data_IF_506787593435
#
_entry.id   IF_506787593435
#
_cell.length_a   1.000
_cell.length_b   1.000
_cell.length_c   1.000
_cell.angle_alpha   90.00
_cell.angle_beta   90.00
_cell.angle_gamma   90.00
#
_symmetry.space_group_name_H-M   'P 1'
#
loop_
_entity.id
_entity.type
_entity.pdbx_description
1 polymer ?
#
# COMPACT_ATOMS: atom_id res chain seq x y z
N UNK A 1 24.02 5.15 -3.19
CA UNK A 1 22.86 5.24 -3.96
C UNK A 1 22.04 3.75 -3.94
N UNK A 2 20.93 3.56 -3.36
CA UNK A 2 19.68 3.00 -3.11
C UNK A 2 18.44 3.18 -4.20
N UNK A 3 17.92 1.81 -4.33
CA UNK A 3 16.97 1.23 -5.19
C UNK A 3 15.56 0.97 -4.53
N UNK A 4 15.45 0.56 -3.66
CA UNK A 4 14.83 0.63 -2.47
C UNK A 4 14.25 1.38 -1.25
N UNK A 5 12.79 1.56 -0.84
CA UNK A 5 13.15 2.84 0.39
C UNK A 5 13.62 2.23 1.47
N UNK A 6 13.97 2.99 2.30
CA UNK A 6 15.09 2.44 3.68
C UNK A 6 14.37 3.30 4.99
N UNK A 7 14.92 3.43 6.05
CA UNK A 7 15.17 4.28 7.64
C UNK A 7 16.17 5.35 6.52
N UNK A 8 15.41 6.44 6.75
CA UNK A 8 16.60 7.84 6.57
C UNK A 8 15.75 8.54 7.20
N UNK A 9 15.02 8.33 8.63
CA UNK A 9 14.57 9.61 9.65
C UNK A 9 15.67 10.72 10.02
N UNK A 10 16.86 10.03 10.60
CA UNK A 10 17.59 10.93 11.16
C UNK A 10 18.38 11.26 10.14
N UNK A 11 18.61 11.13 8.67
CA UNK A 11 19.23 11.86 7.87
C UNK A 11 18.22 13.18 7.39
N UNK A 12 17.22 12.58 7.13
CA UNK A 12 16.13 13.54 7.16
C UNK A 12 15.83 14.66 8.65
N UNK A 13 15.96 14.39 9.45
CA UNK A 13 15.48 15.39 10.57
C UNK A 13 17.22 16.38 10.74
N UNK A 14 18.14 16.14 10.04
CA UNK A 14 19.57 16.39 10.17
C UNK A 14 19.53 17.62 9.38
N UNK A 15 19.64 19.05 10.54
CA UNK A 15 20.11 20.77 10.43
C UNK A 15 20.93 20.29 9.24
N UNK A 16 22.20 19.57 9.31
CA UNK A 16 23.24 19.94 7.79
C UNK A 16 22.61 19.00 6.30
N UNK A 17 21.65 18.80 6.34
CA UNK A 17 21.31 18.27 5.57
C UNK A 17 20.14 19.03 4.61
N UNK A 18 20.53 19.47 3.65
CA UNK A 18 20.17 20.79 2.68
C UNK A 18 18.79 19.78 1.80
N UNK A 19 18.96 18.69 1.34
CA UNK A 19 18.24 17.71 0.27
C UNK A 19 18.61 16.92 0.14
N UNK A 20 17.39 15.97 0.01
CA UNK A 20 17.67 14.23 -0.28
C UNK A 20 17.01 14.23 -1.53
N UNK A 21 17.95 13.51 -2.50
CA UNK A 21 17.83 12.91 -3.58
C UNK A 21 17.54 11.40 -4.14
N UNK A 22 16.42 11.07 -4.11
CA UNK A 22 16.59 9.45 -4.38
C UNK A 22 16.22 9.09 -6.00
N UNK A 23 17.56 8.63 -5.87
CA UNK A 23 18.05 7.95 -7.27
C UNK A 23 17.50 7.23 -8.36
N UNK A 24 16.61 5.76 -7.48
CA UNK A 24 17.05 4.15 -7.75
C UNK A 24 18.31 3.54 -8.96
N UNK A 25 17.64 2.88 -9.23
CA UNK A 25 18.91 2.65 -10.45
C UNK A 25 18.73 3.23 -11.92
N UNK A 26 20.12 3.99 -11.97
CA UNK A 26 19.94 4.57 -12.98
C UNK A 26 20.62 3.76 -14.93
N UNK A 27 20.99 2.46 -14.01
CA UNK A 27 21.42 1.72 -15.78
C UNK A 27 22.50 2.94 -16.09
N UNK A 28 23.01 2.54 -17.11
CA UNK A 28 24.00 3.11 -17.87
C UNK A 28 24.44 4.56 -17.84
N UNK A 29 23.39 5.17 -18.56
CA UNK A 29 23.00 6.95 -18.58
C UNK A 29 22.36 7.62 -18.52
N UNK A 30 21.73 6.86 -16.92
CA UNK A 30 20.62 7.69 -16.13
C UNK A 30 21.38 8.61 -14.93
N UNK A 31 22.72 8.56 -15.26
CA UNK A 31 23.60 9.46 -13.98
C UNK A 31 23.69 10.84 -14.49
N UNK A 32 23.33 10.84 -16.00
CA UNK A 32 23.17 12.55 -16.89
C UNK A 32 21.98 13.26 -16.38
N UNK A 33 20.87 12.63 -16.22
CA UNK A 33 19.51 12.89 -16.06
C UNK A 33 19.93 13.87 -14.38
N UNK A 34 21.01 13.08 -13.85
CA UNK A 34 21.18 13.30 -12.02
C UNK A 34 21.67 14.59 -12.11
N UNK A 35 22.66 15.08 -13.31
CA UNK A 35 23.55 16.25 -13.52
C UNK A 35 22.58 17.54 -13.99
N UNK A 36 21.52 17.06 -14.77
CA UNK A 36 20.31 18.02 -15.06
C UNK A 36 19.58 18.70 -13.92
N UNK A 37 19.63 17.58 -13.00
CA UNK A 37 18.51 18.23 -12.13
C UNK A 37 19.57 18.63 -10.92
N UNK A 38 20.83 18.47 -10.78
CA UNK A 38 21.24 19.27 -9.46
C UNK A 38 21.75 21.07 -10.13
N UNK A 39 21.54 20.78 -11.60
CA UNK A 39 22.12 21.70 -12.17
C UNK A 39 20.93 23.02 -12.52
N UNK A 40 19.28 22.12 -12.31
CA UNK A 40 18.34 23.02 -12.52
C UNK A 40 17.60 23.13 -14.28
N UNK A 41 18.67 22.19 -15.12
CA UNK A 41 18.05 22.23 -16.22
C UNK A 41 16.89 21.58 -16.70
N UNK A 42 16.56 20.63 -15.90
CA UNK A 42 15.24 19.52 -15.89
C UNK A 42 14.57 19.68 -14.48
N UNK A 43 13.60 20.18 -13.89
CA UNK A 43 12.65 20.10 -12.92
C UNK A 43 12.49 18.49 -12.52
N UNK A 44 13.03 17.92 -11.36
CA UNK A 44 12.61 16.05 -11.07
C UNK A 44 10.27 16.47 -10.75
N UNK A 45 10.24 15.46 -11.14
CA UNK A 45 9.26 15.19 -11.16
C UNK A 45 8.16 13.55 -10.67
N UNK A 46 9.83 13.46 -10.52
CA UNK A 46 9.06 11.71 -9.38
C UNK A 46 8.52 12.18 -8.19
N UNK A 47 8.05 10.97 -7.77
CA UNK A 47 7.08 10.16 -6.74
C UNK A 47 7.31 9.31 -6.01
N UNK A 48 7.60 8.60 -4.58
CA UNK A 48 8.04 8.22 -4.04
C UNK A 48 7.19 6.75 -4.51
N UNK A 49 7.85 5.58 -4.49
CA UNK A 49 6.74 4.47 -4.50
C UNK A 49 6.38 3.58 -3.65
N UNK A 50 7.10 4.16 -2.35
CA UNK A 50 6.64 3.44 -1.25
C UNK A 50 6.24 4.75 -0.08
N UNK A 51 6.68 4.27 1.22
CA UNK A 51 6.44 4.91 2.61
C UNK A 51 8.11 4.19 2.92
N UNK A 52 8.49 6.21 3.15
CA UNK A 52 10.20 5.66 4.10
C UNK A 52 9.81 5.94 5.59
N UNK A 53 9.69 4.85 5.98
CA UNK A 53 10.11 5.11 7.45
C UNK A 53 10.26 4.22 8.33
N UNK A 54 10.38 4.58 9.53
CA UNK A 54 11.60 3.67 10.53
C UNK A 54 10.82 2.04 10.39
N UNK A 55 11.88 1.38 10.20
CA UNK A 55 12.09 -0.02 10.14
C UNK A 55 10.71 -0.73 11.00
N UNK A 56 11.89 -0.35 12.81
CA UNK A 56 10.96 -0.83 13.81
C UNK A 56 9.13 -0.57 13.88
N UNK A 57 8.44 0.60 12.96
CA UNK A 57 7.47 0.85 12.65
C UNK A 57 6.66 -0.18 11.74
N UNK A 58 7.37 -0.76 10.78
CA UNK A 58 7.05 -1.62 9.77
C UNK A 58 6.72 -3.35 10.39
N UNK A 59 4.93 -3.44 10.14
CA UNK A 59 4.94 -4.91 10.51
C UNK A 59 5.92 -5.98 9.35
N UNK A 60 5.68 -5.69 7.81
CA UNK A 60 6.82 -6.64 7.31
C UNK A 60 7.83 -6.20 7.64
N UNK A 61 8.66 -6.16 8.27
CA UNK A 61 9.85 -5.67 8.78
C UNK A 61 10.18 -6.87 9.95
N UNK A 62 8.80 -6.89 11.05
CA UNK A 62 9.04 -7.93 12.34
C UNK A 62 8.48 -8.83 12.09
N UNK A 63 7.94 -9.17 10.67
CA UNK A 63 7.58 -10.50 10.43
C UNK A 63 9.15 -11.24 10.13
N UNK A 64 9.71 -10.51 9.61
CA UNK A 64 11.89 -10.94 9.33
C UNK A 64 12.28 -10.77 10.72
N UNK A 65 11.91 -10.90 12.10
CA UNK A 65 12.38 -11.04 13.16
C UNK A 65 13.23 -9.40 13.60
N UNK A 66 12.41 -8.54 13.01
CA UNK A 66 12.88 -6.85 13.04
C UNK A 66 14.21 -6.73 13.53
N UNK A 67 15.26 -7.47 13.15
CA UNK A 67 16.81 -7.54 13.03
C UNK A 67 17.12 -7.76 11.53
N UNK A 68 18.73 -6.95 11.11
CA UNK A 68 19.52 -7.32 10.20
C UNK A 68 19.75 -8.63 9.71
N UNK A 69 19.41 -9.67 9.43
CA UNK A 69 19.78 -11.03 9.00
C UNK A 69 19.33 -11.64 10.03
N UNK A 70 18.17 -11.60 10.80
CA UNK A 70 17.63 -12.58 11.74
C UNK A 70 16.33 -12.96 10.87
N UNK A 71 16.29 -13.36 9.82
CA UNK A 71 15.02 -13.76 8.92
C UNK A 71 14.90 -15.66 9.81
N UNK A 72 13.42 -15.37 9.75
CA UNK A 72 12.89 -16.59 10.98
C UNK A 72 13.50 -17.95 10.14
N UNK A 73 13.75 -18.95 10.94
CA UNK A 73 14.38 -20.30 10.48
C UNK A 73 13.61 -21.18 10.95
N UNK A 74 13.11 -21.93 10.09
CA UNK A 74 11.98 -23.47 10.77
C UNK A 74 13.53 -24.16 12.25
N UNK A 75 12.69 -24.50 12.99
CA UNK A 75 13.65 -25.34 14.28
C UNK A 75 13.52 -26.88 14.14
N UNK A 76 14.01 -27.80 14.74
CA UNK A 76 14.48 -28.71 14.37
C UNK A 76 14.87 -28.99 13.26
N UNK A 77 15.84 -29.25 13.12
CA UNK A 77 17.55 -28.87 12.01
C UNK A 77 17.89 -29.99 10.77
N UNK A 78 16.66 -31.29 10.93
CA UNK A 78 17.03 -32.77 10.46
C UNK A 78 16.55 -32.78 9.02
N UNK A 79 15.52 -31.91 8.91
CA UNK A 79 14.65 -32.41 7.79
C UNK A 79 14.83 -31.37 6.81
N UNK A 80 14.99 -29.75 6.83
CA UNK A 80 14.66 -28.81 5.85
C UNK A 80 16.33 -28.65 5.55
N UNK A 81 17.41 -29.15 6.06
CA UNK A 81 18.80 -29.32 5.84
C UNK A 81 19.59 -30.45 4.86
N UNK A 82 18.35 -31.00 4.12
CA UNK A 82 18.41 -32.25 3.20
C UNK A 82 19.36 -32.13 2.40
N UNK A 83 20.13 -32.53 1.69
CA UNK A 83 21.19 -32.65 0.89
C UNK A 83 20.25 -32.59 -0.50
N UNK A 84 19.47 -33.13 -0.70
CA UNK A 84 18.40 -33.74 -1.94
C UNK A 84 17.50 -32.41 -2.42
N UNK A 85 17.68 -31.25 -1.88
CA UNK A 85 16.52 -30.21 -2.40
C UNK A 85 18.19 -29.05 -2.11
N UNK A 86 19.70 -29.49 -2.46
CA UNK A 86 20.33 -28.21 -2.15
C UNK A 86 20.80 -27.64 -1.02
N UNK A 87 20.02 -27.88 -0.16
CA UNK A 87 19.56 -27.26 0.89
C UNK A 87 21.06 -27.90 2.07
N UNK A 88 22.19 -27.51 1.70
CA UNK A 88 23.11 -27.88 2.89
C UNK A 88 23.56 -26.67 3.87
N UNK A 89 22.92 -26.89 5.37
CA UNK A 89 24.13 -25.90 6.44
C UNK A 89 23.47 -24.73 6.73
N UNK A 90 22.43 -23.99 6.09
CA UNK A 90 22.29 -22.90 5.84
C UNK A 90 20.61 -22.46 6.64
N UNK A 91 19.95 -23.69 6.68
CA UNK A 91 18.47 -24.15 7.29
C UNK A 91 17.45 -23.52 6.21
N UNK A 92 16.34 -23.44 6.66
CA UNK A 92 15.05 -23.20 5.50
C UNK A 92 14.81 -22.12 6.36
N UNK A 93 14.43 -21.08 5.91
CA UNK A 93 13.66 -19.96 6.06
C UNK A 93 12.45 -20.03 5.36
N UNK A 94 11.21 -19.15 6.54
CA UNK A 94 9.76 -19.06 6.39
C UNK A 94 9.63 -17.90 6.27
N UNK A 95 8.62 -17.14 6.12
CA UNK A 95 8.23 -16.08 6.61
C UNK A 95 6.51 -16.14 6.24
N UNK A 96 5.60 -16.17 7.75
CA UNK A 96 4.66 -15.99 8.07
C UNK A 96 4.16 -14.70 7.55
N UNK A 97 3.08 -14.20 6.44
CA UNK A 97 2.47 -12.84 6.13
C UNK A 97 1.63 -12.41 6.82
N UNK A 98 2.09 -12.02 8.53
CA UNK A 98 1.18 -11.43 9.58
C UNK A 98 0.38 -9.97 9.33
N UNK A 99 1.07 -9.38 8.21
CA UNK A 99 0.77 -7.97 8.49
C UNK A 99 -0.65 -7.93 7.24
N UNK A 100 -1.01 -9.26 6.36
CA UNK A 100 -2.20 -9.29 5.82
C UNK A 100 -1.78 -7.88 4.33
N UNK A 101 -3.01 -7.47 4.51
CA UNK A 101 -3.20 -5.98 3.89
C UNK A 101 -3.00 -5.05 3.76
N UNK A 102 -1.64 -4.78 5.32
CA UNK A 102 -1.07 -3.98 5.51
C UNK A 102 0.18 -3.45 5.36
N UNK A 103 0.69 -3.52 4.21
CA UNK A 103 1.58 -3.30 3.60
C UNK A 103 2.03 -1.75 2.92
N UNK A 104 3.37 -0.86 3.05
CA UNK A 104 3.47 -0.02 2.82
C UNK A 104 2.60 1.01 3.42
N UNK A 105 1.76 2.28 2.46
CA UNK A 105 0.97 3.05 2.63
C UNK A 105 0.05 2.69 3.28
N UNK A 106 -0.93 1.93 2.90
CA UNK A 106 -1.91 0.85 3.55
C UNK A 106 -2.07 0.45 5.11
N UNK A 107 -0.81 0.11 5.29
CA UNK A 107 -0.52 0.13 7.27
C UNK A 107 -0.53 1.83 7.73
N UNK A 108 0.27 2.51 7.19
CA UNK A 108 0.91 3.93 7.58
C UNK A 108 -0.55 4.51 7.84
N UNK A 109 -1.17 4.68 7.02
CA UNK A 109 -2.69 5.77 6.39
C UNK A 109 -3.55 5.18 7.26
N UNK A 110 -4.05 4.29 7.76
CA UNK A 110 -4.91 3.14 8.51
C UNK A 110 -4.22 3.18 9.57
N UNK A 111 -3.33 3.27 10.12
CA UNK A 111 -2.81 3.25 11.41
C UNK A 111 -2.95 4.89 12.00
N UNK A 112 -2.68 5.74 10.97
CA UNK A 112 -2.65 7.20 11.25
C UNK A 112 -4.46 7.62 11.78
N UNK A 113 -5.03 6.61 10.98
CA UNK A 113 -6.66 6.94 10.75
C UNK A 113 -6.95 6.72 11.80
N UNK A 114 -6.84 5.19 12.48
CA UNK A 114 -7.29 4.73 13.87
C UNK A 114 -6.36 5.41 15.13
N UNK A 115 -5.49 5.96 14.83
CA UNK A 115 -5.16 6.89 16.29
C UNK A 115 -5.83 7.68 16.08
N UNK A 116 -6.28 8.84 14.72
CA UNK A 116 -7.40 9.88 15.05
C UNK A 116 -8.13 9.87 15.59
N UNK A 117 -8.56 8.21 15.59
CA UNK A 117 -10.40 7.77 16.16
C UNK A 117 -10.20 7.43 17.62
N UNK A 118 -8.95 7.37 17.89
CA UNK A 118 -8.52 6.81 19.19
C UNK A 118 -8.34 5.47 19.74
N UNK A 119 -8.39 4.42 18.31
CA UNK A 119 -7.99 3.48 18.69
C UNK A 119 -6.50 3.17 18.98
N UNK A 120 -5.94 3.58 18.64
CA UNK A 120 -4.44 3.22 18.14
C UNK A 120 -3.65 4.39 18.65
N UNK A 121 -3.87 4.55 20.13
CA UNK A 121 -3.45 5.39 20.85
C UNK A 121 -2.16 6.14 20.92
N UNK A 122 -0.84 5.12 20.77
CA UNK A 122 0.49 5.73 20.62
C UNK A 122 1.39 5.73 19.07
N UNK A 123 0.39 5.63 17.94
CA UNK A 123 1.00 5.57 16.83
C UNK A 123 1.07 7.03 16.14
N UNK A 124 2.45 7.56 16.35
CA UNK A 124 2.68 9.28 15.83
C UNK A 124 3.34 9.02 14.53
N UNK A 125 2.33 9.31 13.57
CA UNK A 125 2.47 9.30 12.17
C UNK A 125 3.93 9.98 11.68
N UNK A 126 3.83 11.09 11.94
CA UNK A 126 4.96 12.19 11.84
C UNK A 126 6.70 11.56 12.63
N UNK A 127 6.50 11.27 13.69
CA UNK A 127 7.49 10.65 14.14
C UNK A 127 8.11 9.29 13.50
N UNK A 128 7.25 8.44 12.74
CA UNK A 128 7.56 7.11 12.29
C UNK A 128 7.72 7.53 10.78
N UNK A 129 6.74 8.02 9.66
CA UNK A 129 7.12 8.58 8.12
C UNK A 129 7.80 9.56 7.94
N UNK A 130 9.01 9.30 7.35
CA UNK A 130 10.05 10.52 6.75
C UNK A 130 9.13 10.97 5.49
N UNK A 131 8.67 9.79 4.43
CA UNK A 131 8.40 10.85 3.44
C UNK A 131 7.33 9.75 3.25
N UNK A 132 5.82 9.85 2.78
CA UNK A 132 4.65 9.24 2.16
C UNK A 132 4.92 8.41 1.16
N UNK A 133 4.14 7.29 0.88
CA UNK A 133 3.91 7.14 -0.61
C UNK A 133 3.03 7.76 -1.79
N UNK A 134 3.81 8.26 -2.59
CA UNK A 134 3.75 9.28 -3.51
C UNK A 134 4.48 10.92 -3.07
N UNK A 135 4.94 10.69 -2.55
CA UNK A 135 5.76 11.87 -2.44
C UNK A 135 6.86 12.27 -3.05
N UNK A 136 6.88 13.36 -3.54
CA UNK A 136 7.85 14.64 -3.92
C UNK A 136 7.98 16.14 -4.22
N UNK A 137 9.13 16.65 -4.15
CA UNK A 137 9.18 17.66 -4.64
C UNK A 137 9.45 18.12 -6.14
N UNK A 138 9.19 19.55 -6.49
CA UNK A 138 9.53 20.14 -7.65
C UNK A 138 10.33 21.31 -7.29
N UNK A 139 11.17 22.00 -8.51
CA UNK A 139 11.32 23.03 -8.61
C UNK A 139 10.55 24.20 -8.87
N UNK A 140 9.21 23.97 -9.37
CA UNK A 140 8.20 25.00 -9.47
C UNK A 140 7.13 24.68 -8.61
N UNK A 141 6.13 25.35 -8.34
CA UNK A 141 5.14 24.92 -8.13
C UNK A 141 3.33 24.81 -8.52
N UNK A 142 2.17 24.48 -8.20
CA UNK A 142 1.09 23.29 -9.50
C UNK A 142 0.20 24.33 -8.05
N UNK A 143 -0.90 24.78 -8.57
CA UNK A 143 -2.46 24.88 -8.33
C UNK A 143 -3.47 23.81 -9.21
N UNK A 144 -4.21 22.97 -8.66
CA UNK A 144 -5.07 22.13 -9.22
C UNK A 144 -6.65 22.74 -9.05
N UNK A 145 -7.41 22.34 -10.02
CA UNK A 145 -8.43 22.76 -9.90
C UNK A 145 -9.82 21.30 -10.41
N UNK A 146 -10.87 20.66 -9.67
CA UNK A 146 -11.01 19.68 -10.01
C UNK A 146 -12.44 20.45 -11.00
N UNK A 147 -12.56 20.28 -12.16
CA UNK A 147 -12.97 20.89 -13.59
C UNK A 147 -14.77 20.07 -13.17
N UNK A 148 -15.12 18.62 -12.93
CA UNK A 148 -15.95 17.95 -12.89
C UNK A 148 -16.70 17.43 -11.74
N UNK A 149 -16.73 18.44 -10.68
CA UNK A 149 -17.12 17.64 -9.36
C UNK A 149 -18.32 17.65 -9.17
N UNK A 150 -19.60 18.14 -10.36
CA UNK A 150 -20.46 18.51 -10.34
C UNK A 150 -21.37 16.98 -10.97
N UNK A 151 -20.15 16.34 -11.63
CA UNK A 151 -20.73 15.19 -12.59
C UNK A 151 -20.08 13.94 -12.25
N UNK A 152 -19.64 14.13 -11.08
CA UNK A 152 -18.97 12.61 -10.19
C UNK A 152 -19.92 11.74 -9.28
N UNK A 153 -20.26 11.07 -9.23
CA UNK A 153 -21.28 9.85 -9.14
C UNK A 153 -21.52 10.53 -7.23
N UNK A 154 -22.85 10.25 -6.86
CA UNK A 154 -23.35 10.45 -5.36
C UNK A 154 -23.84 8.98 -5.25
N UNK A 155 -23.25 7.88 -6.34
CA UNK A 155 -24.02 6.39 -5.77
C UNK A 155 -23.12 5.43 -6.42
N UNK A 156 -22.51 4.42 -5.83
CA UNK A 156 -21.66 3.03 -6.60
C UNK A 156 -22.83 2.04 -6.66
N UNK A 157 -22.78 1.23 -8.03
CA UNK A 157 -23.55 0.24 -8.11
C UNK A 157 -22.14 -0.68 -9.04
N UNK A 158 -22.36 -2.07 -9.32
CA UNK A 158 -21.14 -2.97 -9.78
C UNK A 158 -20.74 -2.40 -11.37
N UNK A 159 -21.68 -2.09 -12.16
CA UNK A 159 -21.21 -1.24 -13.74
C UNK A 159 -20.88 0.52 -13.34
N UNK A 160 -20.39 1.12 -12.26
CA UNK A 160 -20.41 2.37 -11.90
C UNK A 160 -19.04 2.74 -12.93
N UNK A 161 -18.96 3.89 -13.79
CA UNK A 161 -17.66 4.01 -14.27
C UNK A 161 -17.60 5.58 -14.19
N UNK A 162 -16.37 6.25 -14.12
CA UNK A 162 -16.06 7.85 -13.90
C UNK A 162 -15.58 8.13 -14.29
N UNK A 163 -14.87 9.45 -14.32
CA UNK A 163 -13.59 10.57 -14.35
C UNK A 163 -13.33 11.49 -13.30
N UNK A 164 -12.39 11.65 -12.97
CA UNK A 164 -12.15 12.71 -11.99
C UNK A 164 -11.13 13.49 -13.00
N UNK A 165 -11.70 14.97 -13.18
CA UNK A 165 -10.73 16.17 -14.32
C UNK A 165 -10.10 16.95 -13.21
N UNK A 166 -8.66 17.06 -13.46
CA UNK A 166 -8.36 17.76 -12.77
C UNK A 166 -7.51 18.95 -13.63
N UNK A 167 -7.76 20.32 -13.37
CA UNK A 167 -6.91 21.74 -14.11
C UNK A 167 -5.62 20.98 -13.19
N UNK A 168 -4.64 21.14 -13.73
CA UNK A 168 -3.07 21.31 -12.97
C UNK A 168 -2.53 22.51 -13.47
N UNK A 169 -1.55 23.71 -13.28
CA UNK A 169 -1.48 24.50 -13.76
C UNK A 169 -0.21 24.80 -13.09
N UNK A 170 0.86 25.13 -13.91
CA UNK A 170 1.77 26.13 -13.57
C UNK A 170 2.33 26.83 -12.61
N UNK A 171 2.19 27.37 -11.59
CA UNK A 171 2.23 28.67 -10.57
C UNK A 171 3.67 29.40 -10.75
N UNK A 172 4.68 28.44 -10.68
CA UNK A 172 6.10 29.31 -10.74
C UNK A 172 6.33 30.14 -11.68
N UNK A 173 7.72 30.94 -11.54
CA UNK A 173 7.83 31.96 -12.45
C UNK A 173 8.99 31.81 -13.46
N UNK A 174 9.61 30.36 -13.04
CA UNK A 174 11.26 30.50 -13.34
C UNK A 174 11.51 28.48 -14.58
N UNK A 175 10.60 27.89 -13.80
CA UNK A 175 10.47 26.01 -14.12
C UNK A 175 9.83 25.74 -14.34
N UNK A 176 10.35 25.20 -15.70
CA UNK A 176 8.85 24.52 -16.51
C UNK A 176 9.14 22.96 -15.61
N UNK A 177 7.63 22.43 -15.12
CA UNK A 177 7.60 21.23 -14.83
C UNK A 177 6.68 20.32 -15.19
N UNK A 178 6.53 18.57 -14.47
CA UNK A 178 5.61 18.10 -14.61
C UNK A 178 4.96 17.45 -12.94
N UNK A 179 3.90 17.59 -12.72
CA UNK A 179 2.98 17.43 -11.62
C UNK A 179 2.14 16.10 -11.86
N UNK A 180 1.95 15.40 -10.66
CA UNK A 180 1.07 13.91 -10.44
C UNK A 180 -0.04 14.00 -9.58
N UNK A 181 -1.31 13.76 -10.10
CA UNK A 181 -2.19 14.01 -9.52
C UNK A 181 -2.93 12.21 -9.17
N UNK A 182 -2.95 12.12 -7.35
CA UNK A 182 -3.34 10.98 -7.26
C UNK A 182 -5.00 10.64 -6.74
N UNK A 183 -5.74 9.76 -7.12
CA UNK A 183 -7.11 9.75 -6.38
C UNK A 183 -6.53 8.57 -5.82
N UNK A 184 -7.28 8.35 -4.04
CA UNK A 184 -7.43 7.31 -3.05
C UNK A 184 -8.96 7.34 -3.06
N UNK A 185 -9.05 6.06 -2.39
CA UNK A 185 -10.62 6.16 -1.96
C UNK A 185 -10.56 5.56 -0.57
N UNK A 186 -11.45 6.09 0.23
CA UNK A 186 -11.25 5.35 2.30
C UNK A 186 -12.54 5.15 2.40
N UNK A 187 -12.69 3.54 1.77
CA UNK A 187 -13.98 2.92 1.98
C UNK A 187 -14.89 2.99 3.39
N UNK A 188 -15.93 2.39 4.21
CA UNK A 188 -16.27 2.66 5.25
C UNK A 188 -15.93 1.04 5.96
N UNK A 189 -15.43 1.42 6.94
CA UNK A 189 -14.85 0.25 7.81
C UNK A 189 -15.95 -0.12 9.16
N UNK A 190 -16.45 -1.23 9.49
CA UNK A 190 -16.82 -0.97 10.94
C UNK A 190 -15.68 -2.06 11.69
N UNK A 191 -15.17 -2.07 12.77
CA UNK A 191 -14.78 -2.46 13.47
C UNK A 191 -14.68 -4.17 14.01
N UNK A 192 -13.47 -5.30 13.28
CA UNK A 192 -13.93 -6.14 13.70
C UNK A 192 -14.46 -6.94 12.58
N UNK A 193 -15.11 -6.26 11.38
CA UNK A 193 -15.51 -7.23 10.13
C UNK A 193 -14.49 -7.06 9.34
N UNK A 194 -14.24 -6.87 7.93
CA UNK A 194 -13.81 -7.10 7.00
C UNK A 194 -12.55 -6.17 6.87
N UNK A 195 -11.30 -6.53 6.76
CA UNK A 195 -9.99 -5.52 6.90
C UNK A 195 -10.05 -4.86 5.41
N UNK A 196 -10.04 -3.56 6.21
CA UNK A 196 -9.65 -2.44 5.05
C UNK A 196 -8.70 -1.37 5.46
N UNK A 197 -8.11 -1.19 4.52
CA UNK A 197 -7.49 -0.27 4.73
C UNK A 197 -7.79 1.37 4.48
N UNK A 198 -7.73 2.07 5.07
CA UNK A 198 -7.76 3.58 5.14
C UNK A 198 -8.03 4.34 4.48
N UNK A 199 -7.13 3.83 3.30
CA UNK A 199 -6.33 4.52 2.01
C UNK A 199 -6.18 3.70 0.91
N UNK A 200 -6.70 3.70 -0.32
CA UNK A 200 -6.18 2.61 -1.39
C UNK A 200 -6.50 3.80 -2.66
N UNK A 201 -5.62 3.60 -3.13
CA UNK A 201 -4.77 4.25 -4.61
C UNK A 201 -5.81 3.83 -5.57
N UNK A 202 -6.84 4.50 -6.30
CA UNK A 202 -7.44 4.19 -7.44
C UNK A 202 -7.43 4.61 -8.53
N UNK A 203 -6.30 5.64 -8.52
CA UNK A 203 -5.44 5.91 -10.12
C UNK A 203 -4.16 6.78 -9.59
N UNK A 204 -3.89 7.41 -10.90
CA UNK A 204 -2.80 8.57 -11.15
C UNK A 204 -2.72 9.27 -12.20
N UNK A 205 -2.49 10.50 -12.63
CA UNK A 205 -2.48 11.21 -13.79
C UNK A 205 -0.84 11.88 -13.58
N UNK A 206 -0.24 11.97 -14.68
CA UNK A 206 1.07 12.99 -14.45
C UNK A 206 0.81 14.27 -16.13
N UNK A 207 0.89 14.83 -15.77
CA UNK A 207 0.75 15.98 -17.04
C UNK A 207 2.05 15.76 -17.93
N UNK A 208 1.86 16.57 -19.12
CA UNK A 208 3.08 17.15 -19.86
C UNK A 208 4.30 18.04 -19.17
N UNK A 209 4.65 18.44 -19.43
CA UNK A 209 5.88 19.36 -19.33
C UNK A 209 5.09 20.80 -19.19
N UNK A 210 4.84 21.31 -18.29
CA UNK A 210 3.98 22.95 -18.38
C UNK A 210 5.24 23.80 -18.02
N UNK A 211 5.35 25.06 -18.84
CA UNK A 211 5.96 26.19 -19.05
C UNK A 211 5.16 26.88 -17.90
N UNK A 212 6.26 28.16 -17.20
CA UNK A 212 5.41 29.33 -16.03
C UNK A 212 3.59 29.30 -16.87
N UNK A 213 3.35 29.37 -15.42
CA UNK A 213 1.67 30.15 -16.47
C UNK A 213 1.05 28.78 -17.24
N UNK A 214 1.57 27.80 -17.28
CA UNK A 214 0.34 26.65 -18.66
C UNK A 214 -0.06 25.57 -17.62
N UNK A 215 -1.30 25.48 -18.09
CA UNK A 215 -2.24 24.76 -17.40
C UNK A 215 -2.51 23.85 -18.52
N UNK A 216 -2.75 22.04 -17.95
CA UNK A 216 -3.47 21.56 -18.67
C UNK A 216 -4.35 20.20 -17.86
N UNK A 217 -5.33 19.55 -18.20
CA UNK A 217 -6.61 19.29 -17.49
C UNK A 217 -6.27 17.53 -17.82
N UNK A 218 -6.21 16.76 -16.65
CA UNK A 218 -5.58 15.06 -16.58
C UNK A 218 -6.59 14.71 -15.96
N UNK A 219 -6.85 13.29 -16.51
CA UNK A 219 -7.98 12.55 -16.26
C UNK A 219 -7.52 11.66 -15.83
N UNK A 220 -8.52 11.10 -14.75
CA UNK A 220 -8.00 10.07 -14.17
C UNK A 220 -9.60 9.07 -13.97
N UNK A 221 -9.30 7.86 -14.35
CA UNK A 221 -10.79 6.71 -14.84
C UNK A 221 -10.95 5.57 -13.92
N UNK A 222 -12.23 5.41 -13.50
CA UNK A 222 -12.45 4.84 -12.59
C UNK A 222 -12.80 3.82 -13.29
N UNK A 223 -12.90 2.53 -13.73
CA UNK A 223 -13.36 1.75 -14.62
C UNK A 223 -14.51 0.87 -13.74
N UNK A 224 -14.17 0.56 -12.42
CA UNK A 224 -14.91 -0.33 -11.66
C UNK A 224 -14.62 -0.12 -10.58
N UNK A 225 -16.07 -0.22 -9.46
CA UNK A 225 -15.25 0.29 -8.15
C UNK A 225 -14.77 -1.30 -7.78
N UNK A 226 -14.85 -2.45 -8.71
CA UNK A 226 -14.04 -3.68 -8.23
C UNK A 226 -12.47 -3.02 -8.27
N UNK A 227 -12.19 -2.50 -8.53
CA UNK A 227 -10.50 -2.00 -7.97
C UNK A 227 -10.64 -1.51 -6.64
N UNK A 228 -11.81 -1.45 -5.62
CA UNK A 228 -11.47 -0.91 -4.78
C UNK A 228 -12.29 -1.44 -3.70
N UNK A 229 -12.75 -2.83 -3.75
CA UNK A 229 -13.29 -3.95 -3.42
C UNK A 229 -12.77 -4.20 -2.31
N UNK A 230 -13.01 -5.13 -1.55
CA UNK A 230 -12.40 -5.59 -0.25
C UNK A 230 -12.61 -6.98 -0.35
N UNK A 231 -11.73 -7.86 -0.81
CA UNK A 231 -11.67 -9.20 -0.33
C UNK A 231 -12.34 -10.09 1.31
N UNK A 232 -13.53 -10.34 1.33
CA UNK A 232 -13.28 -10.75 2.66
C UNK A 232 -13.43 -12.62 2.73
N UNK A 233 -12.37 -13.02 2.98
CA UNK A 233 -11.78 -14.42 3.29
C UNK A 233 -12.59 -15.54 4.69
N UNK A 234 -13.22 -14.90 5.17
CA UNK A 234 -14.02 -15.44 6.38
C UNK A 234 -15.37 -15.19 6.54
N UNK A 235 -16.31 -14.69 5.49
CA UNK A 235 -17.52 -14.15 5.48
C UNK A 235 -17.50 -13.07 7.15
N UNK A 236 -16.43 -12.58 7.35
CA UNK A 236 -16.23 -11.30 8.63
C UNK A 236 -17.70 -10.75 8.75
N UNK A 237 -18.09 -10.20 7.67
CA UNK A 237 -19.55 -9.29 8.16
C UNK A 237 -20.49 -10.36 8.50
N UNK A 238 -20.35 -11.78 7.97
CA UNK A 238 -21.54 -12.63 8.46
C UNK A 238 -22.52 -12.71 6.99
N UNK A 239 -22.40 -12.02 6.06
CA UNK A 239 -23.32 -12.08 5.05
C UNK A 239 -23.65 -13.34 4.39
N UNK A 240 -22.83 -13.95 4.44
CA UNK A 240 -23.11 -16.06 3.58
C UNK A 240 -21.66 -15.50 2.32
N UNK A 241 -21.32 -15.01 2.38
CA UNK A 241 -20.25 -14.44 1.34
C UNK A 241 -19.19 -14.65 1.25
N UNK A 242 -17.99 -15.51 0.49
CA UNK A 242 -16.18 -14.53 0.97
C UNK A 242 -16.05 -14.50 -0.73
N UNK A 243 -15.46 -13.89 -0.73
CA UNK A 243 -15.09 -13.15 -1.88
C UNK A 243 -14.77 -11.45 -2.15
N UNK A 244 -14.68 -11.27 -3.35
CA UNK A 244 -14.46 -9.83 -3.16
C UNK A 244 -15.82 -8.70 -3.40
N UNK A 245 -15.89 -7.85 -2.35
CA UNK A 245 -17.03 -6.89 -2.46
C UNK A 245 -16.63 -5.33 -2.09
N UNK A 246 -17.87 -4.80 -2.21
CA UNK A 246 -18.30 -3.45 -1.50
C UNK A 246 -19.47 -3.54 -0.59
N UNK A 247 -19.01 -3.34 0.85
CA UNK A 247 -19.94 -2.86 1.59
C UNK A 247 -20.96 -1.81 1.52
N UNK A 248 -22.16 -1.97 2.20
CA UNK A 248 -22.71 -0.34 1.90
C UNK A 248 -22.48 0.35 2.88
N UNK A 249 -22.27 1.54 2.40
CA UNK A 249 -21.77 2.88 3.17
C UNK A 249 -21.47 3.87 2.13
N UNK A 250 -20.87 5.03 2.94
CA UNK A 250 -20.38 6.29 2.27
C UNK A 250 -18.53 5.98 1.52
N UNK A 251 -18.09 5.80 0.11
CA UNK A 251 -17.00 6.11 -0.25
C UNK A 251 -16.48 7.07 -0.39
N UNK A 252 -15.34 7.58 0.25
CA UNK A 252 -14.83 9.38 -0.07
C UNK A 252 -13.51 9.20 -0.48
N UNK A 253 -14.11 9.59 -1.55
CA UNK A 253 -12.59 9.96 -2.82
C UNK A 253 -11.77 11.17 -2.26
N UNK A 254 -10.90 11.12 -2.48
CA UNK A 254 -9.67 12.52 -2.49
C UNK A 254 -8.78 12.24 -3.38
N UNK A 255 -8.77 13.68 -3.81
CA UNK A 255 -7.59 13.98 -4.49
C UNK A 255 -6.34 14.34 -4.04
N UNK A 256 -4.83 13.85 -4.09
CA UNK A 256 -4.20 13.87 -3.11
C UNK A 256 -2.69 14.22 -4.34
N UNK A 257 -2.00 14.53 -3.25
CA UNK A 257 -0.71 15.08 -3.54
C UNK A 257 0.42 13.85 -3.47
N UNK A 258 -0.20 13.21 -2.42
CA UNK A 258 0.12 11.77 -1.73
C UNK A 258 -0.51 10.92 -1.14
N UNK A 259 -0.03 9.46 -0.40
CA UNK A 259 -0.69 8.70 0.28
C UNK A 259 -1.76 9.95 1.51
N UNK A 260 -0.54 10.45 2.10
CA UNK A 260 -0.96 11.74 3.52
C UNK A 260 -2.13 12.76 3.11
N UNK A 261 -1.23 13.60 1.93
CA UNK A 261 -1.67 14.84 1.86
C UNK A 261 -2.89 14.94 0.85
N UNK A 262 -4.03 15.43 1.30
CA UNK A 262 -4.92 15.73 0.56
C UNK A 262 -4.37 16.91 -0.51
N UNK A 263 -5.10 17.47 -1.37
CA UNK A 263 -4.53 18.77 -2.18
C UNK A 263 -5.36 19.51 -1.56
N UNK A 264 -4.36 21.20 -1.06
CA UNK A 264 -5.50 22.01 -0.92
C UNK A 264 -6.31 22.58 -2.19
N UNK A 265 -7.54 22.20 -1.90
CA UNK A 265 -8.12 22.97 -3.59
C UNK A 265 -9.91 22.74 -2.78
N UNK A 266 -10.55 24.08 -4.00
CA UNK A 266 -11.84 23.57 -3.55
C UNK A 266 -12.13 21.84 -3.73
N UNK A 267 -13.42 21.06 -3.23
CA UNK A 267 -13.80 20.01 -3.64
C UNK A 267 -12.66 18.84 -4.11
N UNK A 268 -11.80 19.18 -2.77
CA UNK A 268 -10.69 17.85 -3.52
C UNK A 268 -11.10 16.53 -2.86
N UNK A 269 -12.18 16.70 -2.07
CA UNK A 269 -12.85 15.22 -1.42
C UNK A 269 -14.56 15.31 -1.85
N UNK A 270 -14.71 14.02 -2.72
CA UNK A 270 -16.55 13.62 -2.84
C UNK A 270 -16.39 12.70 -2.34
N UNK A 271 -17.99 12.21 -2.11
CA UNK A 271 -18.81 10.94 -1.89
C UNK A 271 -19.45 10.08 -2.46
N UNK A 272 -19.23 8.88 -2.77
CA UNK A 272 -20.27 8.00 -3.89
C UNK A 272 -20.73 7.05 -2.44
N UNK A 273 -22.09 6.47 -2.09
CA UNK A 273 -23.07 5.88 -1.60
C UNK A 273 -22.69 4.68 -2.26
N UNK A 274 -22.61 3.14 -1.38
CA UNK A 274 -23.19 2.46 -2.25
C UNK A 274 -24.31 1.42 -0.72
N UNK A 275 -25.39 1.99 -1.44
CA UNK A 275 -26.85 1.41 -1.07
C UNK A 275 -26.97 -0.02 -0.85
N UNK A 276 -26.38 -0.66 -1.24
CA UNK A 276 -26.71 -2.83 -0.54
C UNK A 276 -25.07 -2.91 -1.13
N UNK A 277 -24.96 -4.18 -0.57
CA UNK A 277 -23.55 -4.75 -0.45
C UNK A 277 -23.65 -5.32 -2.31
N UNK A 278 -22.53 -4.83 -3.00
CA UNK A 278 -21.99 -5.46 -4.33
C UNK A 278 -21.14 -6.54 -4.16
N UNK A 279 -21.13 -7.71 -4.78
CA UNK A 279 -20.91 -9.15 -4.15
C UNK A 279 -19.94 -9.53 -5.69
N UNK A 280 -18.99 -9.46 -5.90
CA UNK A 280 -18.14 -9.97 -7.13
C UNK A 280 -17.86 -10.99 -6.96
N UNK A 281 -18.89 -12.36 -7.59
CA UNK A 281 -18.62 -13.51 -7.69
C UNK A 281 -17.42 -14.29 -8.53
N UNK A 282 -17.24 -13.35 -10.06
CA UNK A 282 -16.28 -13.87 -10.79
C UNK A 282 -15.15 -13.00 -10.81
N UNK A 283 -14.50 -11.57 -9.97
CA UNK A 283 -13.58 -11.66 -10.33
C UNK A 283 -13.53 -10.37 -11.48
N UNK A 284 -12.19 -9.77 -11.58
CA UNK A 284 -12.39 -8.97 -12.57
C UNK A 284 -12.68 -9.09 -14.06
N UNK A 285 -12.55 -10.43 -14.43
CA UNK A 285 -13.24 -11.13 -15.65
C UNK A 285 -14.02 -11.92 -15.49
N UNK A 286 -14.98 -11.83 -16.23
CA UNK A 286 -16.49 -12.76 -16.02
C UNK A 286 -15.77 -13.78 -16.46
N UNK A 287 -16.60 -15.16 -16.37
CA UNK A 287 -16.29 -16.35 -15.33
C UNK A 287 -15.52 -17.29 -15.28
N UNK A 288 -14.33 -16.16 -14.05
CA UNK A 288 -13.50 -16.31 -13.47
C UNK A 288 -13.69 -15.75 -12.07
N UNK A 289 -14.17 -17.81 -11.40
CA UNK A 289 -14.19 -17.20 -10.46
C UNK A 289 -13.26 -17.11 -9.30
N UNK A 290 -13.37 -16.21 -8.08
CA UNK A 290 -11.89 -15.93 -7.45
C UNK A 290 -12.69 -16.86 -6.24
N UNK A 291 -11.12 -17.86 -6.16
CA UNK A 291 -11.60 -18.88 -4.88
C UNK A 291 -10.16 -18.38 -4.03
N UNK A 292 -9.64 -18.33 -2.93
CA UNK A 292 -8.71 -18.44 -1.88
C UNK A 292 -8.16 -19.64 -1.99
N UNK A 293 -6.97 -19.48 -2.91
CA UNK A 293 -6.03 -20.59 -3.38
C UNK A 293 -5.46 -21.01 -1.98
N UNK A 294 -5.41 -20.92 -1.03
CA UNK A 294 -5.10 -21.46 0.46
C UNK A 294 -5.97 -21.95 1.22
N UNK A 295 -7.02 -21.19 1.31
CA UNK A 295 -7.99 -21.95 1.82
C UNK A 295 -8.89 -23.32 1.15
N UNK A 296 -9.68 -22.72 0.05
CA UNK A 296 -10.18 -23.42 -1.15
C UNK A 296 -9.28 -24.65 -1.39
N UNK A 297 -8.51 -24.68 -2.07
CA UNK A 297 -7.27 -25.79 -2.68
C UNK A 297 -6.52 -26.10 -2.00
N UNK A 298 -6.41 -25.95 -1.00
CA UNK A 298 -5.72 -26.19 0.70
C UNK A 298 -5.43 -27.75 0.48
N UNK A 299 -4.44 -28.06 -0.18
CA UNK A 299 -4.42 -29.92 0.30
C UNK A 299 -4.05 -29.58 1.88
N UNK A 300 -5.58 -30.21 2.23
CA UNK A 300 -5.57 -30.52 3.80
C UNK A 300 -4.91 -30.87 4.70
N UNK A 301 -3.43 -31.87 4.00
CA UNK A 301 -2.66 -32.20 5.14
C UNK A 301 -1.31 -30.35 4.82
N UNK A 302 -1.80 -29.36 3.93
CA UNK A 302 -0.45 -28.54 4.01
C UNK A 302 -1.04 -26.96 5.12
N UNK A 303 -2.35 -27.22 5.09
CA UNK A 303 -2.85 -26.23 5.90
C UNK A 303 -3.85 -26.64 7.55
N UNK A 304 -4.27 -27.38 7.64
CA UNK A 304 -4.26 -27.89 8.97
C UNK A 304 -3.75 -27.74 9.64
N UNK A 305 -2.66 -26.99 9.64
CA UNK A 305 -1.63 -26.51 11.19
C UNK A 305 -1.15 -25.04 10.62
N UNK A 306 -1.70 -24.44 9.80
CA UNK A 306 -0.66 -23.39 9.09
C UNK A 306 -2.17 -22.26 9.48
N UNK A 307 -2.70 -22.37 10.60
CA UNK A 307 -3.52 -20.40 10.99
C UNK A 307 -2.33 -19.72 11.75
N UNK A 308 -2.12 -19.05 11.01
CA UNK A 308 -1.35 -18.11 11.50
C UNK A 308 -2.08 -17.71 13.18
N UNK A 309 -1.32 -17.78 13.96
CA UNK A 309 -1.33 -17.24 15.14
C UNK A 309 -2.10 -16.40 15.47
N UNK A 310 -2.14 -15.61 14.88
CA UNK A 310 -2.15 -13.70 14.72
C UNK A 310 -2.16 -13.02 13.34
N UNK A 311 -2.93 -12.44 12.97
CA UNK A 311 -2.86 -12.05 11.46
C UNK A 311 -3.42 -10.23 12.16
N UNK A 312 -2.08 -9.33 11.54
CA UNK A 312 -2.22 -7.80 12.03
C UNK A 312 -3.99 -7.29 11.39
N UNK A 313 -4.56 -6.79 11.98
CA UNK A 313 -5.80 -6.34 12.05
C UNK A 313 -6.21 -4.92 12.78
N UNK A 314 -7.01 -4.48 11.91
CA UNK A 314 -7.08 -2.87 11.99
C UNK A 314 -8.45 -2.98 13.74
N UNK A 315 -8.93 -3.45 13.48
CA UNK A 315 -9.41 -3.56 15.17
C UNK A 315 -8.74 -3.42 16.46
N UNK A 316 -7.75 -3.84 16.26
CA UNK A 316 -6.66 -3.77 17.62
C UNK A 316 -5.20 -4.00 16.76
N UNK A 317 -4.56 -2.88 16.19
CA UNK A 317 -2.93 -2.76 15.95
C UNK A 317 -1.95 -3.41 16.89
N UNK A 318 -2.60 -2.63 18.36
CA UNK A 318 -1.71 -2.97 18.88
C UNK A 318 -1.24 -4.57 19.73
N UNK A 319 -2.49 -4.87 19.57
CA UNK A 319 -2.60 -6.21 19.96
C UNK A 319 -2.30 -7.56 19.67
N UNK A 320 -2.28 -6.85 18.01
CA UNK A 320 -2.26 -7.89 16.56
C UNK A 320 -0.70 -8.11 15.94
N UNK A 321 0.36 -6.97 16.78
CA UNK A 321 1.32 -6.12 15.77
C UNK A 321 2.54 -7.75 15.88
N UNK A 322 3.06 -8.20 14.76
CA UNK A 322 4.14 -9.10 14.36
C UNK A 322 4.87 -8.91 15.43
N UNK A 323 5.30 -10.20 16.08
CA UNK A 323 5.85 -10.12 17.02
C UNK A 323 7.31 -11.74 16.73
N UNK A 324 8.36 -11.81 17.44
CA UNK A 324 9.18 -13.04 16.93
C UNK A 324 8.80 -14.04 17.21
N UNK A 325 9.02 -15.18 16.67
CA UNK A 325 8.22 -16.54 16.82
C UNK A 325 9.06 -17.12 17.86
N UNK A 326 8.07 -18.30 19.03
CA UNK A 326 8.99 -19.33 19.60
C UNK A 326 9.55 -20.08 18.89
N UNK A 327 10.10 -20.99 19.90
CA UNK A 327 10.96 -22.05 19.26
C UNK A 327 9.62 -23.10 18.48
N UNK A 328 8.46 -23.65 19.57
CA UNK A 328 7.89 -24.43 18.91
C UNK A 328 6.88 -23.82 17.80
N UNK A 329 6.77 -22.61 17.52
CA UNK A 329 5.92 -21.69 16.61
C UNK A 329 6.78 -21.84 15.25
N UNK A 330 8.04 -22.16 15.07
CA UNK A 330 9.43 -22.35 14.21
C UNK A 330 9.21 -23.93 13.28
N UNK A 331 8.30 -24.63 14.45
CA UNK A 331 8.61 -25.81 14.34
C UNK A 331 7.53 -26.11 12.40
N UNK A 332 8.15 -27.32 11.50
CA UNK A 332 7.35 -27.09 10.51
C UNK A 332 5.62 -27.78 10.18
N UNK A 333 5.20 -27.48 9.78
CA UNK A 333 3.94 -28.14 9.62
C UNK A 333 4.03 -29.66 9.79
N UNK A 334 2.68 -30.51 10.24
CA UNK A 334 2.83 -31.99 10.16
C UNK A 334 2.88 -32.33 8.55
N UNK A 335 3.76 -32.89 7.65
CA UNK A 335 3.19 -33.28 6.15
C UNK A 335 4.33 -31.98 5.15
N UNK A 336 4.58 -31.33 5.79
CA UNK A 336 5.29 -29.88 4.87
C UNK A 336 6.82 -31.19 4.35
N UNK A 337 7.34 -31.51 5.01
CA UNK A 337 8.46 -32.13 5.14
C UNK A 337 8.46 -33.26 3.79
N UNK A 338 7.61 -33.81 4.16
CA UNK A 338 6.85 -35.23 3.03
C UNK A 338 6.36 -34.65 1.52
N UNK A 339 6.57 -33.43 1.92
CA UNK A 339 5.67 -32.75 0.45
C UNK A 339 7.01 -32.33 -0.16
N UNK A 340 7.80 -31.53 0.44
CA UNK A 340 9.06 -30.90 -0.03
C UNK A 340 9.98 -32.36 -0.77
N UNK A 341 10.01 -33.27 -0.01
CA UNK A 341 10.82 -34.33 -0.18
C UNK A 341 9.99 -35.09 -0.83
N UNK A 342 9.19 -35.09 -1.62
CA UNK A 342 7.97 -35.61 -2.62
C UNK A 342 8.62 -35.23 -4.26
N UNK A 343 8.76 -33.80 -4.00
CA UNK A 343 9.82 -33.14 -5.65
C UNK A 343 10.86 -33.53 -5.38
#
# INVERSE_FOLDING_TARGET
>A
QVATSMEINDIAADDNVDAILWVGFTGNNGMMALGEILTGAVTPSGRTVDTFAMLDSNPTWNNFGGEIGSAEKYSGDSYLQNSRVGLSETGVYFLDEEEDIYVGYRYYETAYAEAQAGNYANFDYDGVVAYPFGYGLSYTTFSWTLENAEELPATLSEDTQFTVEVNVKNTGAEYSGRDVVELYVTPPYNQGEIEKSAKVLVGFAKTDILEPGEDQTVSITVDSPYAFASYDCYDKNGNGFKGYELETGDYTFTVSTDAHNAKDMANATFKANVASDIRYEDGATEGSKVTNLYTDNADENLNADTELSVQLSRADFAGTWPTSRTEDEKMPAEGLVDAMLSI
#
